data_IF_261431673491
#
_entry.id   IF_261431673491
#
_cell.length_a   1.000
_cell.length_b   1.000
_cell.length_c   1.000
_cell.angle_alpha   90.00
_cell.angle_beta   90.00
_cell.angle_gamma   90.00
#
_symmetry.space_group_name_H-M   'P 1'
#
loop_
_entity.id
_entity.type
_entity.pdbx_description
1 polymer ?
#
# COMPACT_ATOMS: atom_id res chain seq x y z
N UNK A 1 -21.38 -22.81 -9.65
CA UNK A 1 -19.83 -22.27 -8.94
C UNK A 1 -19.09 -23.28 -8.37
N UNK A 2 -17.84 -23.49 -8.71
CA UNK A 2 -16.88 -24.89 -7.86
C UNK A 2 -16.75 -24.31 -6.86
N UNK A 3 -16.90 -25.23 -5.64
CA UNK A 3 -16.56 -24.77 -4.37
C UNK A 3 -14.91 -24.30 -4.11
N UNK A 4 -14.63 -22.85 -4.27
CA UNK A 4 -13.48 -22.56 -4.22
C UNK A 4 -13.33 -22.24 -2.71
N UNK A 5 -12.12 -22.52 -1.93
CA UNK A 5 -11.76 -22.12 -0.60
C UNK A 5 -10.86 -21.34 -0.74
N UNK A 6 -10.81 -20.17 0.23
CA UNK A 6 -9.81 -19.17 0.38
C UNK A 6 -9.27 -19.64 1.89
N UNK A 7 -8.20 -19.76 2.16
CA UNK A 7 -7.38 -19.50 3.28
C UNK A 7 -6.77 -18.40 3.78
N UNK A 8 -7.25 -18.01 5.06
CA UNK A 8 -6.99 -16.48 5.60
C UNK A 8 -7.71 -15.71 6.40
N UNK A 9 -7.19 -15.10 6.92
CA UNK A 9 -8.09 -14.17 8.19
C UNK A 9 -8.78 -13.01 7.44
N UNK A 10 -10.08 -13.14 7.83
CA UNK A 10 -10.95 -11.94 7.78
C UNK A 10 -10.89 -10.74 7.73
N UNK A 11 -10.62 -9.72 6.76
CA UNK A 11 -10.11 -8.50 6.63
C UNK A 11 -11.05 -7.70 6.32
N UNK A 12 -12.60 -7.12 7.25
CA UNK A 12 -13.21 -6.79 6.49
C UNK A 12 -13.31 -5.14 6.26
N UNK A 13 -12.02 -4.64 6.30
CA UNK A 13 -11.67 -2.99 5.78
C UNK A 13 -10.97 -3.12 4.84
N UNK A 14 -10.75 -4.39 4.00
CA UNK A 14 -9.55 -4.11 2.40
C UNK A 14 -9.94 -3.17 1.71
N UNK A 15 -8.79 -2.27 1.25
CA UNK A 15 -9.80 -1.41 0.40
C UNK A 15 -9.54 -1.68 -0.76
N UNK A 16 -10.86 -1.38 -1.21
CA UNK A 16 -12.28 -2.26 -2.62
C UNK A 16 -12.45 -0.85 -3.38
N UNK A 17 -12.30 -0.75 -4.63
CA UNK A 17 -13.15 0.17 -5.35
C UNK A 17 -14.29 -0.86 -6.15
N UNK A 18 -15.76 -0.80 -6.75
CA UNK A 18 -16.30 -1.57 -7.39
C UNK A 18 -15.64 -1.24 -8.88
N UNK A 19 -16.18 -2.38 -10.10
CA UNK A 19 -15.15 -2.49 -10.97
C UNK A 19 -16.10 -1.34 -11.79
N UNK A 20 -15.45 -0.60 -12.92
CA UNK A 20 -15.38 0.43 -13.40
C UNK A 20 -16.90 0.24 -14.74
N UNK A 21 -17.81 0.41 -15.28
CA UNK A 21 -18.88 0.10 -15.80
C UNK A 21 -18.13 -0.13 -17.26
N UNK A 22 -17.13 0.76 -18.16
CA UNK A 22 -16.69 0.52 -19.26
C UNK A 22 -15.52 -0.86 -18.90
N UNK A 23 -15.42 -1.64 -17.67
CA UNK A 23 -14.26 -2.68 -18.17
C UNK A 23 -14.79 -3.84 -18.58
N UNK A 24 -14.36 -4.59 -19.72
CA UNK A 24 -14.10 -5.51 -20.65
C UNK A 24 -14.89 -6.39 -19.42
N UNK A 25 -16.18 -7.36 -19.91
CA UNK A 25 -16.59 -8.44 -18.75
C UNK A 25 -15.66 -9.53 -18.93
N UNK A 26 -14.27 -10.14 -19.61
CA UNK A 26 -13.91 -11.05 -19.33
C UNK A 26 -12.69 -10.46 -18.45
N UNK A 27 -12.07 -9.33 -18.23
CA UNK A 27 -11.31 -8.78 -17.50
C UNK A 27 -11.13 -9.03 -16.22
N UNK A 28 -10.38 -9.83 -15.25
CA UNK A 28 -10.52 -9.91 -13.74
C UNK A 28 -10.31 -9.16 -12.76
N UNK A 29 -9.51 -8.41 -13.37
CA UNK A 29 -8.53 -6.96 -12.42
C UNK A 29 -8.78 -5.83 -13.07
N UNK A 30 -8.74 -4.34 -12.18
CA UNK A 30 -8.66 -3.43 -12.72
C UNK A 30 -8.37 -2.13 -11.90
N UNK A 31 -7.41 -1.26 -11.90
CA UNK A 31 -6.23 -0.44 -12.03
C UNK A 31 -7.44 0.47 -10.46
N UNK A 32 -7.58 0.68 -9.33
CA UNK A 32 -8.09 2.08 -8.54
C UNK A 32 -7.59 3.15 -9.01
N UNK A 33 -9.24 4.24 -9.39
CA UNK A 33 -9.33 5.54 -10.15
C UNK A 33 -8.16 6.49 -9.75
N UNK A 34 -7.65 6.02 -8.51
CA UNK A 34 -7.09 7.26 -8.26
C UNK A 34 -5.50 6.96 -7.73
N UNK A 35 -5.17 5.95 -8.51
CA UNK A 35 -3.74 6.39 -8.30
C UNK A 35 -2.99 6.92 -9.25
N UNK A 36 -1.84 7.44 -8.42
CA UNK A 36 -0.99 6.82 -7.21
C UNK A 36 -1.51 7.00 -6.08
N UNK A 37 -1.73 6.15 -5.16
CA UNK A 37 -2.04 5.87 -3.90
C UNK A 37 -1.18 7.09 -2.81
N UNK A 38 0.32 7.02 -3.24
CA UNK A 38 1.36 7.38 -2.55
C UNK A 38 1.64 8.63 -3.71
N UNK A 39 1.99 10.22 -3.44
CA UNK A 39 2.52 10.85 -4.54
C UNK A 39 4.36 10.68 -4.05
N UNK A 40 5.01 11.64 -4.91
CA UNK A 40 6.42 12.22 -4.86
C UNK A 40 6.47 13.03 -3.86
N UNK A 41 7.95 12.66 -3.29
CA UNK A 41 7.95 13.56 -2.29
C UNK A 41 7.40 13.19 -0.73
N UNK A 42 7.06 11.93 -0.28
CA UNK A 42 5.87 11.83 0.89
C UNK A 42 6.79 12.26 2.01
N UNK A 43 7.47 12.36 2.29
CA UNK A 43 8.28 12.82 3.30
C UNK A 43 9.44 13.55 3.23
N UNK A 44 10.31 14.51 3.91
CA UNK A 44 11.39 14.77 3.97
C UNK A 44 12.61 14.13 3.73
N UNK A 45 13.25 13.87 2.77
CA UNK A 45 15.14 13.03 2.26
C UNK A 45 14.35 11.97 1.46
N UNK A 46 13.01 11.79 1.31
CA UNK A 46 12.37 10.36 0.48
C UNK A 46 11.98 11.38 -0.69
N UNK A 47 12.14 10.85 -2.11
CA UNK A 47 11.55 11.34 -3.44
C UNK A 47 11.14 10.65 -3.52
N UNK A 48 10.90 9.17 -3.81
CA UNK A 48 10.06 8.42 -4.15
C UNK A 48 10.01 6.71 -3.08
N UNK A 49 8.04 6.49 -3.08
CA UNK A 49 7.86 5.02 -2.64
C UNK A 49 7.42 4.36 -3.37
N UNK A 50 8.24 3.18 -3.49
CA UNK A 50 7.64 2.14 -4.68
C UNK A 50 8.00 0.90 -4.16
N UNK A 51 7.19 -0.52 -4.06
CA UNK A 51 7.42 -1.53 -3.42
C UNK A 51 6.95 -1.82 -2.14
N UNK A 52 5.81 -1.87 -1.59
CA UNK A 52 5.05 -1.60 -0.73
C UNK A 52 4.59 -2.95 -0.08
N UNK A 53 5.21 -3.72 1.12
CA UNK A 53 4.67 -5.22 1.70
C UNK A 53 3.60 -4.31 2.81
N UNK A 54 2.42 -5.01 2.44
CA UNK A 54 1.56 -4.54 3.61
C UNK A 54 0.42 -5.56 3.94
N UNK A 55 0.19 -5.67 5.13
CA UNK A 55 -0.54 -6.63 5.80
C UNK A 55 -1.71 -5.49 6.84
N UNK A 56 -2.54 -6.22 7.29
CA UNK A 56 -3.12 -6.03 8.60
C UNK A 56 -2.85 -6.33 9.24
N UNK A 57 -2.88 -5.27 10.31
CA UNK A 57 -2.40 -5.75 12.01
C UNK A 57 -3.53 -4.26 12.71
N UNK A 58 -3.60 -4.80 14.17
CA UNK A 58 -4.50 -3.99 15.21
C UNK A 58 -5.98 -3.58 14.56
N UNK A 59 -6.90 -4.12 13.21
CA UNK A 59 -7.80 -3.29 13.07
C UNK A 59 -7.78 -2.63 11.70
N UNK A 60 -6.30 -2.21 11.51
CA UNK A 60 -5.79 -1.21 10.24
C UNK A 60 -5.08 -1.98 9.79
N UNK A 61 -3.86 -1.37 8.89
CA UNK A 61 -3.03 -2.25 8.05
C UNK A 61 -1.87 -0.96 8.21
N UNK A 62 -0.61 -2.22 8.42
CA UNK A 62 0.79 -1.62 8.77
C UNK A 62 1.49 -1.80 7.12
N UNK A 63 2.53 -1.24 6.88
CA UNK A 63 3.73 -1.62 5.45
C UNK A 63 4.79 -1.24 6.12
N UNK A 64 5.51 -2.24 5.07
CA UNK A 64 7.28 -1.76 4.94
C UNK A 64 7.49 -1.35 3.31
N UNK A 65 8.18 -0.13 3.42
CA UNK A 65 8.11 0.62 2.10
C UNK A 65 9.46 0.65 2.06
N UNK A 66 9.54 0.72 0.17
CA UNK A 66 10.96 1.26 0.01
C UNK A 66 10.89 2.71 -0.35
N UNK A 67 11.33 3.57 0.51
CA UNK A 67 11.88 4.64 0.31
C UNK A 67 12.66 4.71 -0.81
N UNK A 68 12.92 5.97 -1.39
CA UNK A 68 13.89 5.75 -2.35
C UNK A 68 14.63 7.30 -1.88
N UNK A 69 15.58 7.69 -1.53
CA UNK A 69 16.00 9.09 -1.12
C UNK A 69 16.24 10.15 -2.53
N UNK A 70 16.84 11.57 -2.49
CA UNK A 70 16.85 12.89 -3.33
C UNK A 70 18.14 12.17 -4.21
N UNK A 71 19.12 11.51 -3.30
CA UNK A 71 20.21 10.66 -4.21
C UNK A 71 19.86 9.62 -5.10
N UNK A 72 19.07 8.81 -4.96
CA UNK A 72 18.68 7.46 -5.88
C UNK A 72 19.04 6.03 -5.01
N UNK A 73 19.20 6.93 -3.51
CA UNK A 73 19.54 5.36 -2.30
C UNK A 73 18.36 4.63 -1.77
N UNK A 74 17.77 3.29 -2.04
CA UNK A 74 17.03 3.04 -1.40
C UNK A 74 17.36 2.52 -0.40
N UNK A 75 16.02 3.11 1.29
CA UNK A 75 15.60 2.50 2.20
C UNK A 75 14.77 1.73 2.63
N UNK A 76 14.56 1.08 3.76
CA UNK A 76 13.38 0.51 4.40
C UNK A 76 12.65 1.77 4.92
N UNK A 77 11.64 1.92 4.93
CA UNK A 77 10.59 2.52 6.03
C UNK A 77 9.57 1.95 6.56
N UNK A 78 9.39 2.03 7.53
CA UNK A 78 8.14 1.39 8.27
C UNK A 78 6.99 2.70 8.39
N UNK A 79 5.31 2.00 8.29
CA UNK A 79 4.53 2.95 8.59
C UNK A 79 3.51 2.32 8.92
N UNK A 80 2.31 3.25 9.96
CA UNK A 80 1.50 2.64 10.32
C UNK A 80 0.52 3.44 9.61
N UNK A 81 -0.24 2.58 8.84
CA UNK A 81 -1.85 3.31 7.94
C UNK A 81 -2.78 3.61 8.91
N UNK A 82 -2.95 4.60 10.40
CA UNK A 82 -4.52 4.75 10.63
C UNK A 82 -5.25 5.70 9.84
N UNK A 83 -6.84 4.89 9.96
CA UNK A 83 -7.77 5.80 9.23
C UNK A 83 -7.72 7.22 8.37
N UNK A 84 -6.78 7.69 8.73
CA UNK A 84 -6.61 9.56 8.26
C UNK A 84 -5.27 9.70 7.78
N UNK A 85 -5.04 10.38 6.57
CA UNK A 85 -3.81 10.51 5.68
C UNK A 85 -2.72 10.75 6.40
N UNK A 86 -3.21 11.21 8.09
CA UNK A 86 -2.03 11.80 8.64
C UNK A 86 -1.19 11.04 9.58
N UNK A 87 -0.68 10.17 9.15
CA UNK A 87 0.70 9.22 10.23
C UNK A 87 2.25 9.23 9.86
N UNK A 88 2.60 9.60 10.92
CA UNK A 88 4.53 9.45 10.74
C UNK A 88 4.92 8.41 10.09
N UNK A 89 5.64 8.74 8.76
CA UNK A 89 7.03 7.88 8.18
C UNK A 89 7.56 7.56 9.12
N UNK A 90 8.15 6.16 10.09
CA UNK A 90 9.31 5.80 11.01
C UNK A 90 10.03 5.56 9.83
N UNK A 91 11.11 6.56 9.38
CA UNK A 91 12.30 6.21 9.00
C UNK A 91 13.55 5.45 10.28
N UNK A 92 13.10 4.19 9.84
CA UNK A 92 14.47 3.23 11.21
C UNK A 92 15.27 3.28 9.92
N UNK A 93 16.35 3.81 9.50
CA UNK A 93 17.29 3.10 8.73
C UNK A 93 17.39 1.55 9.82
N UNK A 94 18.04 0.71 8.88
CA UNK A 94 18.24 -0.76 9.59
C UNK A 94 19.66 -0.53 9.68
N UNK A 95 20.13 -0.45 10.66
CA UNK A 95 21.49 -0.39 11.00
C UNK A 95 22.18 -1.76 10.75
N UNK A 96 23.18 -1.93 10.03
CA UNK A 96 24.03 -2.78 10.20
C UNK A 96 24.48 -3.57 11.48
#
# INVERSE_FOLDING_TARGET
>A
MSEVKIIGAAVPNVPWQERPENSKPWMPLWRYSDNPIIGRNPAEGVARIFNSAVMPYKGEFIGVFRGEQTNGIPYIVGRRIEGDANDELFFQPLSN
#
